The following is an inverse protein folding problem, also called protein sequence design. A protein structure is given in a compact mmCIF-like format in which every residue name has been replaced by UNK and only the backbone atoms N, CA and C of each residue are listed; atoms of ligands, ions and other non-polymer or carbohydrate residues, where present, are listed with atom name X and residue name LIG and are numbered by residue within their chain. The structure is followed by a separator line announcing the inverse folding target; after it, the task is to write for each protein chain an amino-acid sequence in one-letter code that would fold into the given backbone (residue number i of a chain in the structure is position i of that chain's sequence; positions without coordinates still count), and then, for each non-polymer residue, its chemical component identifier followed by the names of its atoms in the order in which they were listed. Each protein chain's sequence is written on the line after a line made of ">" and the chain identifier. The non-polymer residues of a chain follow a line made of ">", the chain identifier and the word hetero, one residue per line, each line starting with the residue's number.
data_IF_534698650859
#
_entry.id   IF_534698650859
#
_cell.length_a   1.000
_cell.length_b   1.000
_cell.length_c   1.000
_cell.angle_alpha   90.00
_cell.angle_beta   90.00
_cell.angle_gamma   90.00
#
_symmetry.space_group_name_H-M   'P 1'
#
loop_
_entity.id
_entity.type
_entity.pdbx_description
1 polymer ?
#
# COMPACT_ATOMS: atom_id res chain seq x y z
N UNK A 1 -8.89 6.07 -20.17
CA UNK A 1 -8.10 5.87 -18.96
C UNK A 1 -7.50 4.62 -19.38
N UNK A 2 -6.24 4.90 -18.89
CA UNK A 2 -5.42 3.82 -18.92
C UNK A 2 -6.10 2.48 -18.37
N UNK A 3 -6.07 1.54 -18.66
CA UNK A 3 -6.39 0.44 -18.12
C UNK A 3 -5.22 0.07 -16.21
N UNK A 4 -5.80 -0.39 -15.52
CA UNK A 4 -4.93 -0.74 -14.47
C UNK A 4 -3.71 -2.17 -14.81
N UNK A 5 -3.98 -2.49 -15.78
CA UNK A 5 -3.35 -3.46 -16.33
C UNK A 5 -2.30 -3.19 -16.99
N UNK A 6 -2.05 -1.93 -17.30
CA UNK A 6 -1.08 -1.24 -18.06
C UNK A 6 -0.61 -0.28 -16.93
N UNK A 7 0.97 -0.91 -16.55
CA UNK A 7 1.64 0.07 -15.94
C UNK A 7 2.69 1.01 -16.19
N UNK A 8 2.94 1.37 -17.93
CA UNK A 8 3.41 2.10 -18.76
C UNK A 8 2.92 3.42 -18.39
N UNK A 9 3.97 3.91 -17.84
CA UNK A 9 3.97 5.73 -17.68
C UNK A 9 3.21 5.74 -16.83
N UNK A 10 2.78 5.08 -15.33
CA UNK A 10 2.28 5.48 -14.12
C UNK A 10 3.04 6.13 -13.27
N UNK A 11 4.51 6.02 -13.34
CA UNK A 11 5.50 7.18 -12.75
C UNK A 11 5.51 8.54 -13.04
N UNK A 12 5.03 8.99 -14.64
CA UNK A 12 5.13 9.98 -15.27
C UNK A 12 3.54 10.66 -14.69
N UNK A 13 2.36 9.96 -14.66
CA UNK A 13 0.99 9.88 -14.72
C UNK A 13 1.18 10.65 -13.59
N UNK A 14 1.46 10.41 -12.57
CA UNK A 14 1.78 10.45 -11.04
C UNK A 14 2.42 11.97 -10.37
N UNK A 15 3.71 12.06 -11.42
CA UNK A 15 4.03 13.43 -11.42
C UNK A 15 3.66 14.35 -12.43
N UNK A 16 2.78 14.16 -13.03
CA UNK A 16 2.30 15.34 -13.90
C UNK A 16 0.70 15.58 -12.75
N UNK A 17 0.40 14.60 -12.13
CA UNK A 17 -0.69 14.91 -11.22
C UNK A 17 -0.18 15.64 -10.24
N UNK A 18 0.78 15.42 -9.68
CA UNK A 18 1.73 16.44 -8.37
C UNK A 18 1.45 17.58 -8.47
N UNK A 19 1.86 17.44 -9.74
CA UNK A 19 2.65 19.09 -10.53
C UNK A 19 0.93 20.03 -10.96
N UNK A 20 0.06 18.96 -10.86
CA UNK A 20 -1.70 20.00 -11.48
C UNK A 20 -1.89 20.14 -10.13
N UNK A 21 -2.72 21.46 -10.56
CA UNK A 21 -3.46 21.99 -9.40
C UNK A 21 -4.59 21.51 -9.09
N UNK A 22 -4.52 20.48 -9.38
CA UNK A 22 -5.89 19.34 -9.30
C UNK A 22 -5.39 18.22 -7.85
N UNK A 23 -3.98 17.87 -7.98
CA UNK A 23 -3.22 17.43 -6.67
C UNK A 23 -4.02 18.61 -4.82
N UNK A 24 -4.19 20.09 -5.58
CA UNK A 24 -4.48 21.11 -4.49
C UNK A 24 -5.81 20.96 -4.40
N UNK A 25 -6.38 20.71 -5.14
CA UNK A 25 -8.38 20.57 -5.39
C UNK A 25 -8.21 19.63 -4.75
N UNK A 26 -7.97 18.55 -4.53
CA UNK A 26 -8.86 17.24 -3.49
C UNK A 26 -9.00 17.61 -2.37
N UNK A 27 -10.38 17.78 -2.12
CA UNK A 27 -10.29 17.70 -0.38
C UNK A 27 -10.28 16.41 0.27
N UNK A 28 -9.95 16.57 1.87
CA UNK A 28 -9.90 15.28 2.21
C UNK A 28 -8.55 15.25 2.67
N UNK A 29 -7.37 16.38 3.50
CA UNK A 29 -6.64 15.82 4.61
C UNK A 29 -7.76 15.34 5.83
N UNK A 30 -8.26 14.07 5.75
CA UNK A 30 -8.90 13.31 7.21
C UNK A 30 -7.85 12.75 7.70
N UNK A 31 -7.44 13.91 8.65
CA UNK A 31 -6.99 12.99 9.85
C UNK A 31 -7.35 11.43 10.74
N UNK A 32 -6.27 11.08 10.84
CA UNK A 32 -7.16 9.95 12.12
C UNK A 32 -7.91 10.48 12.78
N UNK A 33 -7.83 11.72 13.48
CA UNK A 33 -8.43 12.90 14.53
C UNK A 33 -9.70 13.38 14.27
N UNK A 34 -9.94 13.37 12.63
CA UNK A 34 -11.46 13.73 12.60
C UNK A 34 -12.17 12.53 12.31
N UNK A 35 -13.16 13.04 13.53
CA UNK A 35 -14.43 12.21 13.37
C UNK A 35 -15.11 12.46 12.60
N UNK A 36 -15.12 12.66 10.91
CA UNK A 36 -15.78 11.94 10.16
C UNK A 36 -15.67 10.50 9.37
N UNK A 37 -16.39 9.97 9.79
CA UNK A 37 -16.49 8.80 9.50
C UNK A 37 -15.76 8.47 7.91
N UNK A 38 -14.84 7.38 7.94
CA UNK A 38 -14.20 7.56 6.11
C UNK A 38 -15.01 6.74 5.49
N UNK A 39 -15.28 6.25 4.62
CA UNK A 39 -16.62 5.73 4.40
C UNK A 39 -15.63 3.94 4.34
N UNK A 40 -16.08 3.00 4.18
CA UNK A 40 -15.01 1.65 4.42
C UNK A 40 -14.84 1.94 2.70
N UNK A 41 -13.60 1.24 2.24
CA UNK A 41 -12.50 0.64 0.74
C UNK A 41 -13.41 -0.20 0.92
N UNK A 42 -13.45 -1.26 -0.96
CA UNK A 42 -14.05 -2.30 -1.01
C UNK A 42 -12.71 -3.55 -0.81
N UNK A 43 -12.91 -4.37 -0.02
CA UNK A 43 -11.85 -5.21 0.31
C UNK A 43 -10.74 -5.61 -1.38
N UNK A 44 -11.55 -5.48 -2.33
CA UNK A 44 -10.98 -5.79 -3.68
C UNK A 44 -9.37 -4.31 -3.57
N UNK A 45 -9.70 -3.34 -3.11
CA UNK A 45 -8.34 -1.92 -3.22
C UNK A 45 -7.50 -2.48 -2.63
N UNK A 46 -7.21 -2.84 -1.67
CA UNK A 46 -6.05 -3.20 -1.33
C UNK A 46 -5.59 -4.75 -1.84
N UNK A 47 -6.04 -5.68 -2.37
CA UNK A 47 -5.99 -7.00 -2.85
C UNK A 47 -5.62 -6.57 -4.24
N UNK A 48 -6.48 -5.66 -5.16
CA UNK A 48 -5.68 -5.77 -6.64
C UNK A 48 -4.40 -4.37 -6.40
N UNK A 49 -4.16 -3.69 -5.16
CA UNK A 49 -2.97 -3.03 -5.37
C UNK A 49 -1.82 -3.72 -4.73
N UNK A 50 -1.79 -4.95 -4.05
CA UNK A 50 -0.78 -6.42 -3.49
C UNK A 50 -0.80 -7.03 -4.91
N UNK A 51 -1.65 -7.61 -5.53
CA UNK A 51 -1.47 -7.99 -6.85
C UNK A 51 -1.03 -7.39 -7.75
N UNK A 52 -1.07 -6.33 -8.41
CA UNK A 52 -0.11 -4.89 -8.54
C UNK A 52 1.17 -4.79 -8.63
N UNK A 53 1.38 -4.86 -7.37
CA UNK A 53 3.00 -5.00 -6.73
C UNK A 53 3.66 -5.98 -6.74
N UNK A 54 2.91 -7.41 -6.84
CA UNK A 54 3.77 -8.65 -6.99
C UNK A 54 3.97 -9.20 -8.26
N UNK A 55 3.32 -8.57 -9.40
CA UNK A 55 3.21 -8.45 -10.59
C UNK A 55 4.30 -8.16 -11.40
N UNK A 56 4.38 -6.52 -10.88
CA UNK A 56 5.50 -6.04 -11.77
C UNK A 56 6.71 -6.08 -11.02
N UNK A 57 7.64 -6.35 -11.93
CA UNK A 57 9.65 -6.83 -11.17
C UNK A 57 9.67 -5.89 -10.38
N UNK A 58 9.70 -4.48 -10.34
CA UNK A 58 10.58 -3.56 -10.12
C UNK A 58 9.57 -3.37 -8.43
N UNK A 59 8.37 -2.93 -8.73
CA UNK A 59 7.90 -2.99 -7.33
C UNK A 59 7.90 -4.21 -6.42
N UNK A 60 7.98 -5.48 -7.11
CA UNK A 60 8.13 -6.89 -6.09
C UNK A 60 9.67 -6.55 -5.55
N UNK A 61 10.70 -6.62 -6.22
CA UNK A 61 12.16 -6.35 -5.67
C UNK A 61 11.88 -4.98 -4.65
N UNK A 62 11.49 -4.31 -4.94
CA UNK A 62 11.06 -3.02 -3.25
C UNK A 62 10.09 -3.71 -1.99
N UNK A 63 9.35 -4.47 -2.71
CA UNK A 63 8.63 -5.23 -1.67
C UNK A 63 9.46 -6.08 -1.09
N UNK A 64 10.47 -6.69 -1.63
CA UNK A 64 11.25 -7.67 -0.79
C UNK A 64 12.43 -7.27 -0.18
N UNK A 65 12.76 -5.95 -0.67
CA UNK A 65 13.65 -5.17 -0.08
C UNK A 65 13.23 -4.53 1.62
N UNK A 66 11.86 -4.24 1.34
CA UNK A 66 11.04 -3.61 2.29
C UNK A 66 11.37 -4.59 3.57
N UNK A 67 10.78 -6.25 2.93
CA UNK A 67 10.46 -7.12 4.03
C UNK A 67 11.83 -7.77 5.02
N UNK A 68 12.80 -7.58 3.70
CA UNK A 68 14.53 -7.68 4.48
C UNK A 68 14.71 -6.82 5.56
N UNK A 69 13.95 -5.56 5.31
CA UNK A 69 14.52 -4.83 6.17
C UNK A 69 13.22 -4.62 7.64
N UNK A 70 12.62 -5.14 7.96
CA UNK A 70 11.33 -5.74 8.01
C UNK A 70 11.33 -6.30 9.54
N UNK A 71 11.87 -7.97 8.47
CA UNK A 71 12.96 -9.05 9.25
C UNK A 71 13.59 -8.44 10.17
N UNK A 72 14.70 -7.65 9.69
CA UNK A 72 15.96 -6.98 10.60
C UNK A 72 15.33 -6.33 11.95
N UNK A 73 14.37 -5.97 10.85
CA UNK A 73 13.53 -4.73 12.96
C UNK A 73 13.27 -5.79 13.89
N UNK A 74 12.52 -6.74 13.22
CA UNK A 74 11.89 -8.46 13.67
C UNK A 74 12.79 -8.60 14.94
N UNK A 75 13.73 -9.48 14.17
CA UNK A 75 15.03 -9.19 15.12
C UNK A 75 15.60 -8.88 16.06
N UNK A 76 15.77 -7.52 15.78
CA UNK A 76 16.45 -6.36 16.91
C UNK A 76 15.39 -5.15 16.72
N UNK A 77 14.53 -5.91 17.83
CA UNK A 77 13.77 -4.60 18.64
C UNK A 77 13.91 -2.96 18.94
N UNK A 78 15.15 -2.66 19.23
CA UNK A 78 15.96 -2.23 19.84
C UNK A 78 16.47 -1.05 18.45
N UNK A 79 16.59 -2.09 17.56
CA UNK A 79 17.00 -1.06 16.40
C UNK A 79 16.52 0.14 16.40
N UNK A 80 17.39 1.18 16.78
CA UNK A 80 16.85 2.62 15.77
C UNK A 80 17.78 3.18 15.31
N UNK A 81 17.58 5.09 15.15
CA UNK A 81 18.54 5.51 14.18
C UNK A 81 19.69 6.08 14.40
N UNK A 82 20.67 5.48 15.84
CA UNK A 82 22.02 5.25 16.11
C UNK A 82 22.43 4.16 16.14
N UNK A 83 21.60 3.08 15.28
CA UNK A 83 22.32 1.68 14.57
C UNK A 83 23.22 1.60 14.17
N UNK A 84 24.19 1.02 13.36
CA UNK A 84 25.20 0.99 12.17
C UNK A 84 24.14 0.33 11.34
N UNK A 85 23.20 -0.23 11.10
CA UNK A 85 22.55 -1.35 10.41
C UNK A 85 21.28 -0.27 9.97
N UNK A 86 20.87 1.05 10.61
CA UNK A 86 19.94 1.73 10.29
C UNK A 86 20.15 2.63 8.90
N UNK A 87 21.44 2.67 8.63
CA UNK A 87 21.92 2.88 7.12
C UNK A 87 21.65 2.28 6.20
N UNK A 88 20.85 0.98 6.36
CA UNK A 88 20.77 -0.10 5.58
C UNK A 88 19.13 0.04 5.19
N UNK A 89 18.54 1.09 5.90
CA UNK A 89 16.97 1.02 5.73
C UNK A 89 16.90 1.38 4.10
N UNK A 90 15.52 0.84 3.08
CA UNK A 90 15.64 0.69 1.81
C UNK A 90 15.08 2.11 1.59
N UNK A 91 15.38 3.09 2.00
CA UNK A 91 14.89 4.74 1.31
C UNK A 91 14.23 4.16 0.15
N UNK A 92 14.56 4.11 -1.34
CA UNK A 92 14.44 4.13 -2.59
C UNK A 92 13.40 3.16 -2.63
N UNK A 93 13.37 1.99 -2.53
CA UNK A 93 12.30 1.23 -2.02
C UNK A 93 10.68 1.43 -1.44
N UNK A 94 10.81 2.17 0.04
CA UNK A 94 9.78 2.69 0.59
C UNK A 94 8.95 4.11 -0.31
N UNK A 95 10.28 4.57 -0.91
CA UNK A 95 9.47 5.77 -1.65
C UNK A 95 8.85 5.31 -3.10
N UNK A 96 9.36 4.31 -3.34
CA UNK A 96 8.77 3.62 -4.74
C UNK A 96 7.20 2.91 -4.81
N UNK A 97 7.11 2.27 -3.16
CA UNK A 97 5.88 1.72 -3.09
C UNK A 97 4.94 2.66 -2.81
N UNK A 98 5.40 4.29 -2.09
CA UNK A 98 4.14 5.10 -1.07
C UNK A 98 4.13 5.64 -3.04
N UNK A 99 5.12 6.12 -3.47
CA UNK A 99 4.77 6.83 -5.13
C UNK A 99 3.59 5.89 -6.25
N UNK A 100 4.09 4.78 -5.92
CA UNK A 100 2.57 3.67 -6.80
C UNK A 100 1.52 3.49 -6.30
N UNK A 101 1.39 3.64 -4.65
CA UNK A 101 0.43 3.36 -3.85
C UNK A 101 -0.54 4.58 -4.36
N UNK A 102 0.06 6.13 -3.65
CA UNK A 102 -0.38 7.01 -4.24
C UNK A 102 -1.09 7.74 -5.41
N UNK A 103 -0.63 7.08 -7.00
CA UNK A 103 -1.05 6.72 -8.34
C UNK A 103 -2.01 5.76 -8.17
N UNK A 104 -2.29 4.75 -7.63
CA UNK A 104 -3.60 4.13 -7.75
C UNK A 104 -4.61 3.78 -7.05
N UNK A 105 -4.30 5.32 -6.12
CA UNK A 105 -5.17 6.01 -5.01
C UNK A 105 -6.16 6.68 -6.11
N UNK A 106 -5.31 7.69 -6.90
CA UNK A 106 -5.81 8.29 -7.97
C UNK A 106 -6.60 7.78 -8.59
N UNK A 107 -6.28 6.03 -9.35
CA UNK A 107 -7.21 5.72 -10.27
C UNK A 107 -8.26 5.00 -10.12
N UNK A 108 -8.18 4.74 -8.75
CA UNK A 108 -9.28 4.12 -7.91
C UNK A 108 -10.47 5.25 -7.29
N UNK A 109 -9.91 6.33 -7.70
CA UNK A 109 -10.42 7.47 -6.81
C UNK A 109 -10.96 7.17 -4.97
N UNK A 110 -9.81 6.62 -4.73
CA UNK A 110 -9.67 6.29 -3.21
C UNK A 110 -9.13 7.35 -2.16
N UNK A 111 -9.78 7.70 -1.19
CA UNK A 111 -9.20 8.63 -0.56
C UNK A 111 -7.84 8.44 -0.13
N UNK A 112 -6.69 9.59 -1.03
CA UNK A 112 -5.78 9.35 -1.06
C UNK A 112 -4.43 9.05 0.24
N UNK A 113 -5.14 10.00 1.22
CA UNK A 113 -4.35 9.69 2.58
C UNK A 113 -4.28 9.35 3.87
N UNK A 114 -5.00 8.52 3.33
CA UNK A 114 -5.25 6.96 4.19
C UNK A 114 -4.07 6.04 4.15
N UNK A 115 -3.33 5.90 5.02
CA UNK A 115 -2.14 5.01 4.59
C UNK A 115 -2.81 3.36 4.53
N UNK A 116 -3.32 3.30 5.99
CA UNK A 116 -4.35 1.86 6.26
C UNK A 116 -4.29 0.91 4.88
N UNK A 117 -4.69 1.72 3.35
CA UNK A 117 -4.80 0.40 2.27
C UNK A 117 -3.16 0.36 1.60
N UNK A 118 -2.42 0.92 1.50
CA UNK A 118 -1.26 0.98 1.28
C UNK A 118 -0.69 -0.05 2.32
N UNK A 119 -0.83 -0.21 3.68
CA UNK A 119 -0.32 -0.87 5.05
C UNK A 119 -0.86 -1.73 4.77
N UNK A 120 -1.90 -1.98 3.99
CA UNK A 120 -2.78 -3.54 4.06
C UNK A 120 -2.59 -4.14 2.66
N UNK A 121 -2.01 -3.32 2.15
CA UNK A 121 -1.93 -3.83 0.67
C UNK A 121 -0.32 -4.85 1.19
N UNK A 122 0.59 -3.81 1.35
CA UNK A 122 1.86 -4.19 1.68
C UNK A 122 2.41 -5.55 2.49
N UNK A 123 1.10 -5.52 3.54
CA UNK A 123 0.93 -6.82 4.22
C UNK A 123 0.54 -8.26 3.74
N UNK A 124 -0.19 -7.93 2.94
CA UNK A 124 -0.47 -8.54 2.10
C UNK A 124 0.09 -9.50 0.89
N UNK A 125 0.76 -8.42 0.53
CA UNK A 125 2.20 -9.09 -0.17
C UNK A 125 3.59 -9.27 0.85
N UNK A 126 3.36 -9.18 1.89
CA UNK A 126 4.70 -9.82 2.73
C UNK A 126 4.24 -10.98 3.24
N UNK A 127 2.60 -11.05 3.34
CA UNK A 127 2.24 -12.70 3.60
C UNK A 127 2.37 -13.49 2.61
N UNK A 128 2.32 -12.90 1.16
CA UNK A 128 2.68 -14.26 -0.23
C UNK A 128 4.18 -14.37 -0.23
N UNK A 129 4.69 -12.75 -0.15
CA UNK A 129 6.66 -13.57 0.21
C UNK A 129 6.84 -14.21 0.83
N UNK A 130 6.47 -14.06 1.92
CA UNK A 130 7.24 -14.92 2.93
C UNK A 130 6.57 -16.60 3.19
N UNK A 131 5.57 -16.88 2.09
CA UNK A 131 4.79 -17.88 1.78
C UNK A 131 4.01 -18.69 2.87
N UNK A 132 3.79 -17.73 3.89
CA UNK A 132 2.08 -17.47 4.29
C UNK A 132 1.18 -18.05 4.04
N UNK A 133 0.70 -17.18 2.76
CA UNK A 133 -0.51 -17.41 1.88
C UNK A 133 0.09 -17.41 0.65
N UNK A 134 -1.28 -18.60 0.22
CA UNK A 134 -0.83 -18.77 -1.47
C UNK A 134 -0.99 -17.92 -2.17
N UNK A 135 -1.68 -16.83 -2.55
CA UNK A 135 -2.54 -15.76 -3.11
C UNK A 135 -2.78 -14.47 -2.15
N UNK A 136 -2.60 -13.26 -3.14
CA UNK A 136 -3.17 -12.33 -2.73
C UNK A 136 -4.99 -12.10 -2.52
N UNK A 137 -5.79 -13.23 -3.55
CA UNK A 137 -7.18 -13.80 -3.31
C UNK A 137 -7.52 -14.62 -2.28
N UNK A 138 -6.21 -15.31 -1.55
CA UNK A 138 -6.86 -16.41 -0.44
C UNK A 138 -7.21 -16.00 0.54
N UNK A 139 -8.11 -17.43 1.00
CA UNK A 139 -8.94 -17.10 2.14
C UNK A 139 -8.43 -16.22 3.63
N UNK A 140 -7.53 -16.96 3.52
CA UNK A 140 -6.18 -16.31 4.72
C UNK A 140 -6.07 -14.99 4.44
N UNK A 141 -6.03 -14.41 3.30
CA UNK A 141 -5.38 -12.81 2.53
C UNK A 141 -6.58 -12.34 3.15
N UNK A 142 -8.04 -12.61 2.89
CA UNK A 142 -9.45 -11.87 3.17
C UNK A 142 -9.76 -12.07 5.05
N UNK A 143 -9.11 -13.54 5.64
CA UNK A 143 -9.39 -13.44 7.49
C UNK A 143 -8.20 -12.33 7.61
N UNK A 144 -7.10 -12.20 6.95
CA UNK A 144 -5.99 -10.95 7.28
C UNK A 144 -6.71 -9.43 7.66
N UNK A 145 -7.26 -9.65 6.70
CA UNK A 145 -7.69 -7.93 6.34
C UNK A 145 -9.04 -7.88 7.49
N UNK A 146 -10.12 -9.05 7.65
CA UNK A 146 -11.17 -8.70 8.40
C UNK A 146 -10.48 -8.40 9.93
N UNK A 147 -9.30 -9.15 10.38
CA UNK A 147 -8.78 -9.21 11.74
C UNK A 147 -7.80 -7.98 12.17
N UNK A 148 -7.51 -7.48 10.80
CA UNK A 148 -6.23 -6.19 11.15
C UNK A 148 -7.26 -4.90 10.61
N UNK A 149 -8.04 -4.83 9.67
CA UNK A 149 -8.26 -3.79 8.99
C UNK A 149 -9.99 -3.52 8.51
N UNK A 150 -10.82 -4.53 9.05
CA UNK A 150 -12.37 -4.27 9.34
C UNK A 150 -13.26 -2.98 10.02
N UNK A 151 -12.20 -2.04 10.22
CA UNK A 151 -12.96 -0.35 10.17
C UNK A 151 -12.41 0.21 9.27
N UNK A 152 -11.77 -0.51 8.26
CA UNK A 152 -11.56 0.61 7.06
C UNK A 152 -11.90 -0.35 6.06
N UNK A 153 -11.93 -1.59 5.58
CA UNK A 153 -12.08 -2.04 4.66
C UNK A 153 -14.04 -3.28 4.68
N UNK A 154 -15.04 -3.03 3.80
CA UNK A 154 -15.95 -3.47 3.39
C UNK A 154 -15.95 -4.92 2.58
N UNK A 155 -16.42 -5.91 2.77
CA UNK A 155 -17.18 -6.73 1.25
C UNK A 155 -18.22 -6.41 0.68
N UNK A 156 -18.08 -6.49 -0.39
CA UNK A 156 -19.58 -6.17 -1.09
C UNK A 156 -20.61 -6.35 -1.01
N UNK A 157 -21.52 -5.28 -0.18
CA UNK A 157 -22.81 -5.94 0.14
C UNK A 157 -23.20 -5.00 1.87
N UNK A 158 -21.79 -4.92 2.68
CA UNK A 158 -21.50 -4.52 3.98
C UNK A 158 -21.95 -2.54 3.89
N UNK A 159 -23.45 -2.84 3.41
CA UNK A 159 -24.07 -1.13 3.99
C UNK A 159 -24.85 -0.53 5.04
#
# INVERSE_FOLDING_TARGET
>A
MSSLDDLAGWESEIEDYRISDIAFKVPNRVSLDSQRRIPKLPYEVPIKLAELMLNDKRLRTALEKKLEWDLLLEENPDMGPDHPDWTQKPYEAHRLISKFSDWYAIKVSAPHRIKVWEDCAVGIAFSVLRGETTSVRSEQTKSYIKDFYREFFSEEGDH
#
